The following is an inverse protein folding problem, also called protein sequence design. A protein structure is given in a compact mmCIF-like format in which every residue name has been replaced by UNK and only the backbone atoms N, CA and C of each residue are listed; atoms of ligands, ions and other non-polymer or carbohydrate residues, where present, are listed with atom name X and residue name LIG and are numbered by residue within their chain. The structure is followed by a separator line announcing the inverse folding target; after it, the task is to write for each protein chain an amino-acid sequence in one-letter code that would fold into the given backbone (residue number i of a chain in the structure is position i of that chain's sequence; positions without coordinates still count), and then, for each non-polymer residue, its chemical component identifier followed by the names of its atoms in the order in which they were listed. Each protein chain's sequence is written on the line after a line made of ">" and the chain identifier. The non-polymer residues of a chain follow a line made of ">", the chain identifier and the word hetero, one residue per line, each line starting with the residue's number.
data_IF_205120116597
#
_entry.id   IF_205120116597
#
_cell.length_a   1.000
_cell.length_b   1.000
_cell.length_c   1.000
_cell.angle_alpha   90.00
_cell.angle_beta   90.00
_cell.angle_gamma   90.00
#
_symmetry.space_group_name_H-M   'P 1'
#
loop_
_entity.id
_entity.type
_entity.pdbx_description
1 polymer ?
#
# COMPACT_ATOMS: atom_id res chain seq x y z
N UNK A 1 62.39 -30.57 -4.25
CA UNK A 1 61.42 -29.44 -5.13
C UNK A 1 59.99 -30.65 -6.16
N UNK A 2 58.71 -30.41 -5.48
CA UNK A 2 57.69 -30.26 -6.34
C UNK A 2 57.48 -31.67 -6.13
N UNK A 3 56.34 -32.31 -5.76
CA UNK A 3 55.16 -32.16 -4.84
C UNK A 3 53.93 -32.18 -6.08
N UNK A 4 52.88 -33.19 -6.12
CA UNK A 4 51.75 -33.65 -7.22
C UNK A 4 50.96 -34.49 -6.68
N UNK A 5 50.45 -34.26 -5.61
CA UNK A 5 49.25 -35.04 -5.26
C UNK A 5 48.18 -34.91 -5.85
N UNK A 6 47.66 -36.04 -6.50
CA UNK A 6 46.32 -36.18 -7.42
C UNK A 6 44.83 -36.34 -5.92
N UNK A 7 44.11 -34.73 -5.99
CA UNK A 7 43.28 -34.52 -5.25
C UNK A 7 42.18 -34.11 -6.26
N UNK A 8 40.51 -34.61 -5.92
CA UNK A 8 39.47 -34.35 -6.53
C UNK A 8 38.73 -33.59 -6.27
N UNK A 9 37.86 -33.72 -7.64
CA UNK A 9 36.88 -32.27 -7.79
C UNK A 9 35.93 -31.81 -6.49
N UNK A 10 36.12 -30.85 -6.48
CA UNK A 10 34.81 -30.51 -5.40
C UNK A 10 34.26 -29.31 -6.13
N UNK A 11 32.84 -29.57 -6.45
CA UNK A 11 31.93 -28.64 -7.17
C UNK A 11 31.52 -27.78 -6.22
N UNK A 12 31.63 -26.25 -6.52
CA UNK A 12 31.57 -24.80 -5.75
C UNK A 12 30.17 -24.82 -5.48
N UNK A 13 29.80 -25.41 -4.49
CA UNK A 13 28.53 -25.55 -3.21
C UNK A 13 27.87 -24.02 -3.35
N UNK A 14 27.19 -23.62 -4.49
CA UNK A 14 26.59 -22.56 -4.60
C UNK A 14 25.61 -22.02 -3.15
N UNK A 15 25.49 -22.80 -2.24
CA UNK A 15 24.22 -22.78 -1.58
C UNK A 15 24.16 -22.23 -0.15
N UNK A 16 24.13 -20.72 -0.65
CA UNK A 16 23.67 -19.63 0.40
C UNK A 16 22.40 -18.63 0.12
N UNK A 17 21.55 -18.93 -0.27
CA UNK A 17 20.33 -17.93 -0.94
C UNK A 17 20.32 -16.96 0.66
N UNK A 18 20.81 -16.18 0.67
CA UNK A 18 20.93 -14.68 1.48
C UNK A 18 20.00 -13.85 1.28
N UNK A 19 19.01 -14.48 1.75
CA UNK A 19 17.31 -13.86 1.03
C UNK A 19 16.64 -13.40 2.90
N UNK A 20 17.29 -11.97 3.18
CA UNK A 20 16.25 -11.92 4.45
C UNK A 20 14.79 -11.47 4.46
N UNK A 21 14.17 -12.48 4.42
CA UNK A 21 12.60 -13.31 5.02
C UNK A 21 12.28 -12.71 6.58
N UNK A 22 12.08 -11.15 6.59
CA UNK A 22 11.76 -10.80 7.80
C UNK A 22 10.23 -11.37 7.46
N UNK A 23 9.88 -12.59 8.36
CA UNK A 23 8.42 -13.07 8.88
C UNK A 23 7.79 -12.25 9.62
N UNK A 24 6.89 -11.39 8.78
CA UNK A 24 5.96 -11.39 9.99
C UNK A 24 5.38 -11.42 11.28
N UNK A 25 6.33 -11.05 12.17
CA UNK A 25 5.43 -11.35 13.64
C UNK A 25 4.01 -11.36 13.72
N UNK A 26 3.16 -12.22 14.00
CA UNK A 26 2.04 -11.77 14.01
C UNK A 26 1.71 -11.48 15.51
N UNK A 27 1.78 -9.89 15.29
CA UNK A 27 1.47 -9.03 16.33
C UNK A 27 -0.29 -8.51 16.45
N UNK A 28 -0.93 -9.46 17.44
CA UNK A 28 -2.07 -9.31 17.33
C UNK A 28 -2.64 -8.04 17.64
N UNK A 29 -3.71 -7.10 17.04
CA UNK A 29 -4.00 -5.69 17.99
C UNK A 29 -4.10 -5.36 19.33
N UNK A 30 -4.42 -6.82 19.92
CA UNK A 30 -4.58 -6.64 21.46
C UNK A 30 -3.02 -6.05 21.91
N UNK A 31 -1.98 -6.53 21.26
CA UNK A 31 -0.71 -6.44 21.99
C UNK A 31 -0.17 -4.94 21.69
N UNK A 32 -0.91 -3.78 20.74
CA UNK A 32 -0.60 -2.57 20.77
C UNK A 32 -2.16 -1.85 22.05
N UNK A 33 -3.12 -2.14 22.59
CA UNK A 33 -4.41 -1.79 23.07
C UNK A 33 -3.55 -0.48 23.58
N UNK A 34 -2.76 -0.20 23.93
CA UNK A 34 -2.45 1.15 24.62
C UNK A 34 -2.34 2.18 24.07
N UNK A 35 -1.53 2.01 22.45
CA UNK A 35 -1.28 3.21 21.41
C UNK A 35 -2.42 3.27 20.86
N UNK A 36 -3.25 1.89 20.35
CA UNK A 36 -4.42 1.83 20.22
C UNK A 36 -5.53 2.50 20.68
N UNK A 37 -5.38 3.06 22.18
CA UNK A 37 -6.44 3.75 22.85
C UNK A 37 -7.39 4.88 22.16
N UNK A 38 -5.94 5.53 21.42
CA UNK A 38 -6.69 6.55 20.48
C UNK A 38 -7.00 6.22 19.35
N UNK A 39 -7.15 5.16 18.79
CA UNK A 39 -8.04 4.50 17.95
C UNK A 39 -9.25 4.60 18.12
N UNK A 40 -10.70 4.88 17.32
CA UNK A 40 -11.78 4.16 17.21
C UNK A 40 -11.76 2.86 17.08
N UNK A 41 -12.76 2.13 18.27
CA UNK A 41 -12.86 0.76 18.04
C UNK A 41 -12.63 -0.44 16.53
N UNK A 42 -11.70 -1.15 16.33
CA UNK A 42 -11.62 -1.44 14.76
C UNK A 42 -13.05 -2.51 14.49
N UNK A 43 -13.69 -2.94 15.16
CA UNK A 43 -14.85 -3.62 15.03
C UNK A 43 -16.15 -2.70 14.49
N UNK A 44 -15.77 -1.08 14.66
CA UNK A 44 -16.89 -0.72 14.03
C UNK A 44 -16.89 -0.56 12.36
N UNK A 45 -17.62 -0.89 11.75
CA UNK A 45 -17.67 -0.81 10.07
C UNK A 45 -16.98 0.61 9.95
N UNK A 46 -16.04 0.89 9.21
CA UNK A 46 -16.23 2.24 8.38
C UNK A 46 -16.61 2.24 7.38
N UNK A 47 -17.70 3.32 7.42
CA UNK A 47 -18.80 3.13 5.84
C UNK A 47 -18.53 3.61 4.40
N UNK A 48 -17.99 2.28 3.98
CA UNK A 48 -17.82 2.41 2.47
C UNK A 48 -18.93 2.27 1.28
N UNK A 49 -20.29 2.96 2.20
CA UNK A 49 -20.76 3.30 0.92
C UNK A 49 -21.31 3.79 0.48
N UNK A 50 -21.45 3.08 -0.81
CA UNK A 50 -21.94 4.33 -2.51
C UNK A 50 -22.64 5.61 -2.01
N UNK A 51 -22.66 6.49 -2.37
CA UNK A 51 -23.71 7.90 -2.50
C UNK A 51 -24.18 7.95 -3.52
N UNK A 52 -25.12 7.21 -4.11
CA UNK A 52 -25.35 7.34 -5.49
C UNK A 52 -26.56 8.98 -5.41
N UNK A 53 -26.57 9.28 -4.38
CA UNK A 53 -27.13 10.75 -4.53
C UNK A 53 -26.12 11.99 -4.29
N UNK A 54 -25.16 11.68 -4.49
CA UNK A 54 -23.76 12.53 -4.40
C UNK A 54 -23.79 12.97 -5.85
N UNK A 55 -23.13 14.53 -5.69
CA UNK A 55 -23.23 15.23 -6.84
C UNK A 55 -22.33 15.01 -8.08
N UNK A 56 -22.02 13.41 -7.70
CA UNK A 56 -20.90 12.94 -8.71
C UNK A 56 -21.65 12.60 -9.49
N UNK A 57 -23.01 12.02 -9.02
CA UNK A 57 -23.83 10.72 -9.78
C UNK A 57 -25.21 11.77 -10.30
N UNK A 58 -25.42 12.73 -9.69
CA UNK A 58 -26.74 13.41 -10.20
C UNK A 58 -26.00 14.60 -11.32
N UNK A 59 -27.09 14.38 -12.26
CA UNK A 59 -26.80 15.06 -13.63
C UNK A 59 -28.19 15.98 -13.62
N UNK A 60 -28.05 17.49 -14.18
CA UNK A 60 -29.17 18.03 -14.51
C UNK A 60 -29.70 17.99 -15.72
N UNK A 61 -28.54 17.52 -16.98
CA UNK A 61 -29.01 17.25 -18.20
C UNK A 61 -29.62 15.93 -18.35
N UNK A 62 -29.97 14.83 -17.88
CA UNK A 62 -30.52 13.96 -17.56
C UNK A 62 -31.84 13.64 -17.65
N UNK A 63 -32.70 13.11 -18.33
CA UNK A 63 -34.33 12.63 -17.81
C UNK A 63 -34.43 12.06 -16.67
N UNK A 64 -35.44 11.91 -15.71
CA UNK A 64 -35.71 11.10 -14.60
C UNK A 64 -35.49 10.13 -14.95
N UNK A 65 -35.94 9.43 -15.96
CA UNK A 65 -35.71 7.92 -16.59
C UNK A 65 -34.36 7.46 -16.31
N UNK A 66 -33.51 8.30 -17.21
CA UNK A 66 -32.00 8.00 -17.48
C UNK A 66 -31.14 8.08 -16.51
N UNK A 67 -31.47 8.84 -15.28
CA UNK A 67 -31.03 9.38 -14.02
C UNK A 67 -31.31 7.78 -13.48
N UNK A 68 -31.99 6.94 -13.51
CA UNK A 68 -32.74 5.81 -12.90
C UNK A 68 -32.05 4.77 -13.83
N UNK A 69 -31.90 4.96 -14.95
CA UNK A 69 -30.84 3.88 -15.74
C UNK A 69 -29.46 3.72 -15.10
N UNK A 70 -28.95 5.29 -15.20
CA UNK A 70 -27.60 5.38 -14.63
C UNK A 70 -27.24 5.21 -13.45
N UNK A 71 -28.06 5.05 -12.21
CA UNK A 71 -27.95 4.84 -10.90
C UNK A 71 -28.24 3.28 -10.76
N UNK A 72 -28.69 2.82 -11.29
CA UNK A 72 -29.45 0.86 -11.55
C UNK A 72 -27.97 0.13 -12.29
N UNK A 73 -27.22 0.77 -13.04
CA UNK A 73 -26.28 0.35 -13.54
C UNK A 73 -25.04 0.43 -12.75
N UNK A 74 -24.90 1.62 -11.94
CA UNK A 74 -24.06 1.99 -10.59
C UNK A 74 -24.17 0.95 -9.44
N UNK A 75 -25.48 0.57 -9.12
CA UNK A 75 -25.74 -0.49 -8.31
C UNK A 75 -25.42 -1.86 -8.61
N UNK A 76 -25.66 -1.89 -10.54
CA UNK A 76 -24.68 -3.47 -10.71
C UNK A 76 -23.79 -3.60 -10.38
N UNK A 77 -22.66 -2.50 -11.08
CA UNK A 77 -21.47 -1.94 -10.49
C UNK A 77 -20.97 -2.03 -9.23
N UNK A 78 -21.71 -2.31 -8.06
CA UNK A 78 -20.99 -1.92 -6.72
C UNK A 78 -19.75 -2.41 -6.60
N UNK A 79 -19.17 -3.32 -6.32
CA UNK A 79 -18.26 -4.09 -6.02
C UNK A 79 -17.25 -3.76 -6.86
N UNK A 80 -16.83 -3.09 -7.87
CA UNK A 80 -15.76 -2.53 -8.50
C UNK A 80 -15.81 -1.12 -8.20
N UNK A 81 -16.37 -0.87 -7.13
CA UNK A 81 -16.32 0.83 -7.45
C UNK A 81 -15.88 0.77 -5.86
N UNK A 82 -15.26 2.39 -5.77
CA UNK A 82 -14.83 2.85 -4.58
C UNK A 82 -15.19 4.21 -4.49
N UNK A 83 -15.84 4.20 -2.54
CA UNK A 83 -16.59 5.34 -2.76
C UNK A 83 -15.54 6.78 -2.34
N UNK A 84 -16.38 7.82 -2.05
CA UNK A 84 -15.49 9.39 -2.26
C UNK A 84 -14.43 9.19 -0.57
N UNK A 85 -13.74 10.60 -0.83
CA UNK A 85 -13.06 10.60 0.60
C UNK A 85 -12.25 9.35 0.73
N UNK A 86 -11.84 9.16 1.61
CA UNK A 86 -10.62 7.98 2.01
C UNK A 86 -11.05 6.40 2.28
N UNK A 87 -12.08 6.36 1.27
CA UNK A 87 -12.45 5.26 1.07
C UNK A 87 -11.12 3.98 0.48
N UNK A 88 -10.72 2.88 0.89
CA UNK A 88 -9.30 2.11 0.42
C UNK A 88 -10.21 1.49 -0.36
N UNK A 89 -9.15 1.17 -1.01
CA UNK A 89 -9.07 -0.09 -2.90
C UNK A 89 -9.38 -1.59 -1.84
N UNK A 90 -10.24 -2.62 -2.66
CA UNK A 90 -10.22 -4.10 -1.89
C UNK A 90 -8.69 -4.49 -1.90
N UNK A 91 -7.67 -5.15 -1.15
CA UNK A 91 -6.66 -5.53 -1.31
C UNK A 91 -7.02 -6.15 -2.46
N UNK A 92 -5.28 -6.31 -3.28
CA UNK A 92 -5.07 -6.34 -4.25
C UNK A 92 -4.00 -8.22 -3.99
N UNK A 93 -4.99 -9.04 -4.85
CA UNK A 93 -4.64 -10.09 -3.97
C UNK A 93 -3.84 -11.02 -5.15
N UNK A 94 -2.96 -12.13 -5.31
CA UNK A 94 -2.79 -13.07 -5.93
C UNK A 94 -1.00 -12.46 -6.73
N UNK A 95 -0.22 -11.89 -6.19
CA UNK A 95 0.86 -11.46 -6.42
C UNK A 95 2.23 -11.11 -5.25
N UNK A 96 3.25 -11.85 -4.91
CA UNK A 96 3.99 -11.47 -3.90
C UNK A 96 5.32 -10.68 -5.36
N UNK A 97 5.68 -9.40 -4.72
CA UNK A 97 6.32 -8.27 -5.68
C UNK A 97 8.05 -8.44 -4.44
N UNK A 98 8.89 -9.13 -5.15
CA UNK A 98 10.36 -9.20 -4.33
C UNK A 98 10.96 -7.78 -4.61
N UNK A 99 11.39 -6.96 -3.66
CA UNK A 99 12.18 -5.67 -3.58
C UNK A 99 13.60 -6.05 -3.65
N UNK A 100 14.13 -6.42 -4.57
CA UNK A 100 15.53 -6.14 -4.84
C UNK A 100 16.32 -4.88 -4.58
N UNK A 101 17.14 -4.84 -3.05
CA UNK A 101 18.23 -4.25 -2.13
C UNK A 101 19.45 -3.84 -3.06
N UNK A 102 19.68 -3.42 -4.10
CA UNK A 102 21.26 -3.53 -4.70
C UNK A 102 22.10 -3.93 -3.55
N UNK A 103 23.07 -5.04 -4.04
CA UNK A 103 24.09 -5.52 -3.06
C UNK A 103 23.71 -5.81 -1.21
N UNK A 104 22.58 -6.47 -1.42
CA UNK A 104 22.23 -6.91 0.27
C UNK A 104 22.49 -5.39 1.32
N UNK A 105 21.97 -4.30 0.88
CA UNK A 105 22.41 -3.16 1.52
C UNK A 105 21.79 -3.65 2.98
N UNK A 106 22.34 -3.11 4.03
CA UNK A 106 21.61 -2.96 5.29
C UNK A 106 20.44 -2.40 5.48
N UNK A 107 19.61 -2.59 6.32
CA UNK A 107 18.63 -2.15 6.75
C UNK A 107 18.63 -0.38 7.25
N UNK A 108 17.54 0.56 6.68
CA UNK A 108 17.12 1.82 6.63
C UNK A 108 16.48 1.66 7.44
N UNK A 109 16.35 2.15 8.85
CA UNK A 109 15.62 3.16 10.04
C UNK A 109 15.79 4.07 9.99
N UNK A 110 14.48 4.90 9.28
CA UNK A 110 14.23 6.58 9.45
C UNK A 110 13.45 6.85 11.04
N UNK A 111 14.01 7.72 11.30
CA UNK A 111 13.28 7.94 13.00
C UNK A 111 12.27 8.61 12.02
N UNK A 112 10.30 8.06 12.70
CA UNK A 112 9.01 8.58 12.66
C UNK A 112 8.52 10.45 12.46
N UNK A 113 8.18 10.70 11.48
CA UNK A 113 8.33 12.61 12.02
C UNK A 113 7.23 12.76 12.83
N UNK A 114 6.81 14.16 13.63
CA UNK A 114 6.12 14.43 14.27
C UNK A 114 4.71 14.93 13.42
N UNK A 115 3.83 14.28 13.64
CA UNK A 115 2.44 14.57 13.01
C UNK A 115 2.17 15.77 13.79
N UNK A 116 1.44 16.99 13.26
CA UNK A 116 0.56 17.55 13.66
C UNK A 116 -0.72 17.43 14.48
N UNK A 117 -0.90 17.88 15.35
CA UNK A 117 -1.99 17.68 16.24
C UNK A 117 -3.93 17.62 14.96
N UNK A 118 -4.31 18.49 14.53
CA UNK A 118 -5.13 18.42 13.63
C UNK A 118 -5.07 17.57 13.09
N UNK A 119 -4.28 17.01 12.27
CA UNK A 119 -3.88 15.79 11.41
C UNK A 119 -4.25 13.89 11.81
N UNK A 120 -3.93 14.19 13.28
CA UNK A 120 -4.10 13.17 14.24
C UNK A 120 -5.16 12.23 14.11
N UNK A 121 -6.09 13.01 14.15
CA UNK A 121 -7.42 12.12 14.10
C UNK A 121 -7.91 11.52 12.68
N UNK A 122 -7.79 12.40 12.04
CA UNK A 122 -7.66 11.57 10.40
C UNK A 122 -6.73 10.66 9.67
N UNK A 123 -5.68 10.84 10.68
CA UNK A 123 -4.53 9.68 10.41
C UNK A 123 -5.06 8.47 11.09
N UNK A 124 -5.48 8.75 11.76
CA UNK A 124 -5.73 8.05 13.11
C UNK A 124 -6.86 6.48 12.32
N UNK A 125 -7.56 7.11 11.88
CA UNK A 125 -8.80 6.74 11.27
C UNK A 125 -8.62 6.26 9.93
N UNK A 126 -7.53 7.41 9.12
CA UNK A 126 -7.17 6.44 7.64
C UNK A 126 -6.63 4.97 8.08
N UNK A 127 -5.41 4.83 9.25
CA UNK A 127 -4.34 3.87 9.24
C UNK A 127 -5.38 2.66 10.15
N UNK A 128 -6.68 3.22 11.16
CA UNK A 128 -7.35 1.74 11.37
C UNK A 128 -8.51 1.65 9.98
N UNK A 129 -8.68 2.12 8.72
CA UNK A 129 -8.85 1.79 7.67
C UNK A 129 -8.11 0.70 7.25
N UNK A 130 -6.72 0.44 6.94
CA UNK A 130 -5.73 0.04 6.63
C UNK A 130 -5.71 -0.65 7.24
N UNK A 131 -5.86 -1.00 8.50
CA UNK A 131 -5.70 -2.27 9.13
C UNK A 131 -6.86 -3.40 9.09
N UNK A 132 -8.20 -2.85 9.49
CA UNK A 132 -9.24 -3.77 9.14
C UNK A 132 -9.21 -4.08 7.50
N UNK A 133 -8.66 -3.45 6.59
CA UNK A 133 -8.79 -4.01 5.52
C UNK A 133 -7.54 -4.85 5.46
N UNK A 134 -6.85 -4.91 5.71
CA UNK A 134 -5.46 -5.92 5.70
C UNK A 134 -4.65 -5.56 4.80
N UNK A 135 -4.52 -4.36 4.27
CA UNK A 135 -3.42 -3.46 3.38
C UNK A 135 -2.19 -3.46 4.07
N UNK A 136 -2.34 -3.71 5.54
CA UNK A 136 -0.95 -3.01 6.57
C UNK A 136 -1.26 -3.72 7.52
N UNK A 137 -0.26 -4.38 8.11
CA UNK A 137 -0.52 -5.29 9.46
C UNK A 137 0.82 -4.43 10.25
N UNK A 138 0.96 -4.98 11.56
CA UNK A 138 2.57 -4.76 12.35
C UNK A 138 3.13 -5.06 12.57
N UNK A 139 4.09 -4.79 12.36
CA UNK A 139 5.80 -4.93 12.05
C UNK A 139 6.88 -4.74 12.85
N UNK A 140 7.40 -5.67 13.04
CA UNK A 140 9.05 -5.63 13.43
C UNK A 140 10.25 -5.59 13.09
N UNK A 141 9.80 -4.92 11.66
CA UNK A 141 10.83 -5.01 10.55
C UNK A 141 12.28 -3.73 10.88
N UNK A 142 13.26 -4.52 10.59
CA UNK A 142 14.70 -3.95 10.96
C UNK A 142 14.63 -2.48 9.70
N UNK A 143 13.69 -2.11 8.81
CA UNK A 143 13.26 -1.66 7.55
C UNK A 143 12.17 -0.58 8.49
N UNK A 144 12.20 1.14 8.31
CA UNK A 144 11.56 1.69 8.94
C UNK A 144 11.46 3.12 8.05
N UNK A 145 10.48 3.54 6.73
CA UNK A 145 10.38 4.87 6.21
C UNK A 145 9.72 5.87 7.01
N UNK A 146 9.53 7.02 7.12
CA UNK A 146 8.19 8.09 7.70
C UNK A 146 7.43 8.16 7.17
N UNK A 147 6.04 8.41 7.47
CA UNK A 147 4.96 8.93 6.96
C UNK A 147 5.15 10.34 6.75
N UNK A 148 4.71 10.52 5.48
CA UNK A 148 4.38 12.26 5.26
C UNK A 148 2.84 12.24 5.32
N UNK A 149 2.32 13.04 5.74
CA UNK A 149 1.11 13.91 5.79
C UNK A 149 1.27 15.08 4.32
N UNK A 150 0.12 14.52 3.04
CA UNK A 150 -0.61 15.55 2.55
C UNK A 150 -1.81 15.94 2.59
N UNK A 151 -2.17 17.35 2.20
CA UNK A 151 -3.84 17.59 2.54
C UNK A 151 -3.92 17.51 1.27
N UNK A 152 -5.29 16.97 0.75
CA UNK A 152 -6.09 16.96 -0.44
C UNK A 152 -6.28 18.45 -0.70
N UNK A 153 -6.81 19.03 -2.11
CA UNK A 153 -7.07 20.01 -2.68
C UNK A 153 -8.33 20.62 -1.81
N UNK A 154 -9.02 19.58 -1.45
CA UNK A 154 -10.72 20.06 -0.58
C UNK A 154 -10.15 20.39 0.65
N UNK A 155 -8.95 20.66 1.64
CA UNK A 155 -8.91 21.56 2.62
C UNK A 155 -9.28 20.31 4.05
N UNK A 156 -9.87 19.54 3.86
CA UNK A 156 -9.99 18.64 4.81
C UNK A 156 -9.76 17.10 5.24
N UNK A 157 -9.54 16.42 3.61
CA UNK A 157 -9.04 15.44 3.68
C UNK A 157 -7.55 14.89 3.61
N UNK A 158 -6.80 14.16 4.06
CA UNK A 158 -4.95 13.87 4.04
C UNK A 158 -4.91 12.44 2.88
N UNK A 159 -3.84 12.83 2.53
CA UNK A 159 -2.83 11.51 2.01
C UNK A 159 -1.99 11.29 2.83
N UNK A 160 -2.19 9.49 3.18
CA UNK A 160 -1.28 9.17 3.85
C UNK A 160 -0.15 8.93 2.47
N UNK A 161 1.52 9.17 2.60
CA UNK A 161 2.28 9.06 2.31
C UNK A 161 3.57 8.51 3.07
N UNK A 162 4.42 7.96 2.14
CA UNK A 162 5.30 7.23 2.94
C UNK A 162 6.95 7.57 2.17
N UNK A 163 7.93 8.40 2.54
CA UNK A 163 8.92 8.76 2.23
C UNK A 163 9.97 7.48 1.87
N UNK A 164 9.84 7.06 0.71
CA UNK A 164 10.64 6.04 0.39
C UNK A 164 11.96 6.50 -0.26
N UNK A 165 11.92 7.55 -0.15
CA UNK A 165 13.38 8.34 -1.31
C UNK A 165 14.56 7.66 -0.99
N UNK A 166 15.06 7.12 0.26
CA UNK A 166 16.32 6.35 0.95
C UNK A 166 16.18 5.22 0.76
N UNK A 167 15.03 4.50 0.40
CA UNK A 167 14.46 2.68 0.14
C UNK A 167 14.99 2.52 -1.57
N UNK A 168 14.20 3.73 -2.34
CA UNK A 168 14.31 3.90 -3.70
C UNK A 168 15.51 4.24 -4.30
N UNK A 169 16.99 4.85 -3.27
CA UNK A 169 17.72 5.26 -3.79
C UNK A 169 18.73 3.70 -4.25
N UNK A 170 18.44 2.54 -3.09
CA UNK A 170 19.22 1.55 -3.62
C UNK A 170 18.67 0.60 -4.06
N UNK A 171 17.39 0.51 -4.17
CA UNK A 171 15.96 -0.65 -4.78
C UNK A 171 16.91 -0.60 -6.16
N UNK A 172 17.43 -1.58 -6.67
CA UNK A 172 17.13 -2.29 -8.05
C UNK A 172 16.48 -1.87 -9.18
N UNK A 173 16.45 -1.20 -9.97
CA UNK A 173 15.54 -0.57 -11.28
C UNK A 173 15.06 -1.84 -11.90
N UNK A 174 13.66 -2.05 -11.71
CA UNK A 174 13.22 -3.25 -12.27
C UNK A 174 12.62 -2.49 -14.04
N UNK A 175 13.27 -2.80 -15.32
CA UNK A 175 12.92 -2.38 -16.20
C UNK A 175 11.86 -3.11 -16.80
N UNK A 176 10.98 -2.53 -16.90
CA UNK A 176 9.71 -2.37 -17.76
C UNK A 176 9.32 -1.80 -18.83
N UNK A 177 8.87 -2.24 -19.97
CA UNK A 177 8.85 -1.33 -21.00
C UNK A 177 7.41 -0.68 -21.04
N UNK A 178 6.73 0.28 -20.65
CA UNK A 178 5.23 0.47 -20.36
C UNK A 178 5.63 1.39 -21.69
N UNK A 179 4.53 1.06 -22.55
CA UNK A 179 4.51 1.33 -23.72
C UNK A 179 3.70 2.58 -23.52
N UNK A 180 3.75 3.73 -24.82
CA UNK A 180 3.62 5.09 -24.84
C UNK A 180 2.41 5.65 -25.24
N UNK A 181 1.33 6.08 -24.83
CA UNK A 181 0.17 6.75 -24.96
C UNK A 181 -0.02 6.66 -26.26
N UNK A 182 0.84 7.41 -27.25
CA UNK A 182 0.66 6.82 -28.73
C UNK A 182 0.47 5.54 -28.77
N UNK A 183 1.40 4.68 -28.63
CA UNK A 183 1.58 3.19 -29.14
C UNK A 183 0.21 3.11 -28.77
N UNK A 184 -0.03 2.72 -27.89
CA UNK A 184 -1.54 1.87 -27.31
C UNK A 184 -2.73 2.73 -28.31
N UNK A 185 -2.50 3.81 -28.51
CA UNK A 185 -3.29 4.54 -29.38
C UNK A 185 -3.32 4.07 -31.40
N UNK A 186 -2.25 3.86 -31.32
CA UNK A 186 -2.42 3.45 -32.39
C UNK A 186 -2.71 1.72 -32.91
N UNK A 187 -2.65 1.22 -32.13
CA UNK A 187 -3.07 -0.11 -32.01
C UNK A 187 -4.71 -0.52 -31.67
N UNK A 188 -5.41 0.55 -31.53
CA UNK A 188 -6.75 0.41 -31.64
C UNK A 188 -7.76 0.78 -32.83
#
# INVERSE_FOLDING_TARGET
>A
MAGGSLETVADADWGTNDTDEHLPNEIELTDYAHELAFLPDPTEPSSTTLDYSGPNVQNTDLQTEQQAKLVAVLQQLEEIMIASGNALPPPAYGVVCDIDVQRHHPPIKQKARRTPLRFLGKLYELLKGLLTTKLVSFSDSPWASPIVIVLKKNGIDIRLCIDYKRVSAITAIMEYAMPLVDDLLTEM
#
